data_IF_898018162207
#
_entry.id   IF_898018162207
#
_cell.length_a   1.000
_cell.length_b   1.000
_cell.length_c   1.000
_cell.angle_alpha   90.00
_cell.angle_beta   90.00
_cell.angle_gamma   90.00
#
_symmetry.space_group_name_H-M   'P 1'
#
loop_
_entity.id
_entity.type
_entity.pdbx_description
1 polymer ?
#
# COMPACT_ATOMS: atom_id res chain seq x y z
N UNK A 1 16.73 -28.59 7.14
CA UNK A 1 15.37 -27.55 7.44
C UNK A 1 15.31 -26.38 6.59
N UNK A 2 14.54 -26.33 5.36
CA UNK A 2 14.56 -25.06 4.57
C UNK A 2 13.64 -24.08 5.41
N UNK A 3 14.48 -23.19 6.30
CA UNK A 3 13.17 -22.04 6.62
C UNK A 3 12.83 -21.77 4.90
N UNK A 4 11.74 -21.80 4.34
CA UNK A 4 11.17 -21.35 3.58
C UNK A 4 9.85 -20.31 4.12
N UNK A 5 10.57 -19.16 4.43
CA UNK A 5 10.20 -17.89 5.20
C UNK A 5 9.42 -17.40 4.16
N UNK A 6 8.09 -17.45 3.87
CA UNK A 6 7.23 -16.88 3.07
C UNK A 6 7.22 -16.12 2.55
N UNK A 7 7.78 -15.30 1.71
CA UNK A 7 8.06 -13.79 1.22
C UNK A 7 6.52 -13.11 1.25
N UNK A 8 6.07 -11.91 1.84
CA UNK A 8 5.22 -11.27 1.15
C UNK A 8 5.42 -10.41 0.21
N UNK A 9 4.03 -10.22 -0.61
CA UNK A 9 3.62 -9.40 -1.61
C UNK A 9 3.06 -7.78 -1.26
N UNK A 10 4.08 -6.85 -0.88
CA UNK A 10 3.04 -5.68 -0.89
C UNK A 10 3.14 -4.96 -2.32
N UNK A 11 1.48 -4.71 -2.40
CA UNK A 11 0.81 -3.85 -3.76
C UNK A 11 0.69 -2.00 -2.75
N UNK A 12 1.33 -1.40 -2.82
CA UNK A 12 1.00 0.06 -2.10
C UNK A 12 0.83 1.13 -3.39
N UNK A 13 -0.52 1.81 -2.67
CA UNK A 13 -1.19 2.73 -3.68
C UNK A 13 -0.23 4.38 -2.93
N UNK A 14 0.70 4.49 -3.57
CA UNK A 14 1.32 5.91 -2.55
C UNK A 14 -0.05 7.27 -2.32
N UNK A 15 -0.94 7.38 -3.40
CA UNK A 15 -1.41 7.98 -3.43
C UNK A 15 -2.76 8.43 -2.54
N UNK A 16 -2.81 6.95 -2.07
CA UNK A 16 -4.32 6.18 -1.51
C UNK A 16 -3.88 6.33 0.42
N UNK A 17 -2.24 6.49 0.31
CA UNK A 17 -1.51 6.38 1.44
C UNK A 17 -1.26 7.44 2.51
N UNK A 18 -0.90 8.31 1.67
CA UNK A 18 -0.75 10.02 1.76
C UNK A 18 -1.71 10.68 1.76
N UNK A 19 -3.22 10.29 0.53
CA UNK A 19 -4.14 10.83 1.03
C UNK A 19 -4.01 12.21 -0.10
N UNK A 20 -3.32 12.82 -0.86
CA UNK A 20 -3.15 13.50 -2.09
C UNK A 20 -2.82 12.80 -2.79
N UNK A 21 -3.88 13.28 -4.25
CA UNK A 21 -3.35 12.61 -5.70
C UNK A 21 -1.98 13.37 -6.28
N UNK A 22 -1.54 14.42 -5.11
CA UNK A 22 -0.51 14.87 -5.54
C UNK A 22 0.51 14.86 -4.40
N UNK A 23 1.47 13.78 -4.45
CA UNK A 23 2.19 13.33 -2.78
C UNK A 23 3.64 14.33 -2.92
N UNK A 24 3.86 15.22 -2.60
CA UNK A 24 5.46 15.71 -2.03
C UNK A 24 6.48 14.62 -1.19
N UNK A 25 8.09 14.64 -2.49
CA UNK A 25 8.98 13.95 -1.29
C UNK A 25 8.78 13.55 0.50
N UNK A 26 8.03 14.64 0.70
CA UNK A 26 8.60 14.62 2.31
C UNK A 26 7.17 13.38 2.94
N UNK A 27 6.13 13.71 2.22
CA UNK A 27 4.95 12.60 2.28
C UNK A 27 5.54 11.74 2.13
N UNK A 28 5.93 11.12 1.29
CA UNK A 28 5.72 9.77 0.33
C UNK A 28 7.19 9.11 1.44
N UNK A 29 8.30 9.77 1.78
CA UNK A 29 9.23 9.48 2.93
C UNK A 29 8.50 8.83 4.54
N UNK A 30 7.51 9.77 4.77
CA UNK A 30 7.04 9.71 6.13
C UNK A 30 5.69 8.63 5.82
N UNK A 31 5.82 7.95 4.57
CA UNK A 31 4.57 6.78 4.53
C UNK A 31 5.55 5.88 4.94
N UNK A 32 6.59 5.96 3.89
CA UNK A 32 7.47 5.10 3.61
C UNK A 32 7.80 4.31 4.92
N UNK A 33 8.40 5.58 6.02
CA UNK A 33 9.26 5.41 7.52
C UNK A 33 8.56 4.99 8.34
N UNK A 34 7.09 4.89 7.79
CA UNK A 34 6.09 4.62 8.87
C UNK A 34 5.57 3.35 8.59
N UNK A 35 5.85 2.56 7.36
CA UNK A 35 5.37 1.29 6.49
C UNK A 35 6.41 0.35 6.40
N UNK A 36 7.54 0.81 6.36
CA UNK A 36 8.60 -0.26 5.82
C UNK A 36 9.38 -0.87 7.18
N UNK A 37 9.41 0.05 8.74
CA UNK A 37 9.70 -0.02 9.74
C UNK A 37 8.89 -1.11 10.34
N UNK A 38 7.08 -1.06 10.10
CA UNK A 38 6.32 -1.76 10.43
C UNK A 38 6.20 -3.10 9.96
N UNK A 39 5.83 -3.00 8.56
CA UNK A 39 5.17 -4.21 7.69
C UNK A 39 6.09 -4.84 6.84
N UNK A 40 7.29 -4.14 6.31
CA UNK A 40 8.16 -5.25 5.27
C UNK A 40 9.00 -5.60 6.14
N UNK A 41 9.26 -7.30 5.83
CA UNK A 41 10.77 -7.79 5.71
C UNK A 41 12.05 -8.00 5.00
N UNK A 42 12.97 -8.70 5.53
CA UNK A 42 13.45 -9.12 4.76
C UNK A 42 13.17 -10.22 3.17
N UNK A 43 13.13 -10.02 2.71
CA UNK A 43 13.03 -11.03 1.13
C UNK A 43 11.35 -10.55 0.43
N UNK A 44 10.72 -9.73 1.25
CA UNK A 44 9.37 -9.61 0.85
C UNK A 44 9.59 -9.01 -0.66
N UNK A 45 8.47 -8.49 -1.42
CA UNK A 45 8.53 -7.71 -2.66
C UNK A 45 7.59 -6.64 -2.93
N UNK A 46 8.35 -5.84 -2.58
CA UNK A 46 7.76 -4.36 -2.43
C UNK A 46 7.16 -3.57 -3.74
N UNK A 47 6.21 -3.83 -4.38
CA UNK A 47 5.39 -2.98 -6.12
C UNK A 47 4.48 -1.91 -5.32
N UNK A 48 5.12 -0.69 -5.88
CA UNK A 48 4.20 1.08 -5.44
C UNK A 48 4.02 1.31 -6.68
N UNK A 49 2.62 1.49 -6.81
CA UNK A 49 2.21 2.42 -7.53
C UNK A 49 1.48 3.76 -7.44
N UNK A 50 1.90 4.65 -8.48
CA UNK A 50 1.37 5.99 -8.65
C UNK A 50 1.10 6.40 -9.80
N UNK A 51 0.71 7.74 -9.87
CA UNK A 51 1.03 8.65 -10.97
C UNK A 51 2.07 8.84 -11.76
N UNK A 52 2.21 9.33 -12.94
CA UNK A 52 3.71 10.00 -13.54
C UNK A 52 3.88 11.04 -12.20
N UNK A 53 2.79 11.88 -12.43
CA UNK A 53 3.27 13.31 -11.26
C UNK A 53 3.87 12.95 -10.75
N UNK A 54 3.69 11.84 -9.54
CA UNK A 54 4.35 11.11 -8.45
C UNK A 54 5.77 10.88 -8.26
N UNK A 55 5.84 10.10 -9.41
CA UNK A 55 6.93 8.96 -10.06
C UNK A 55 8.17 9.49 -9.06
N UNK A 56 8.72 10.60 -9.65
CA UNK A 56 9.72 11.12 -9.52
C UNK A 56 10.42 10.91 -8.10
N UNK A 57 8.87 11.32 -7.08
CA UNK A 57 9.30 11.39 -5.14
C UNK A 57 9.25 10.05 -4.97
N UNK A 58 8.21 9.20 -5.55
CA UNK A 58 8.37 7.72 -5.19
C UNK A 58 9.33 6.68 -5.34
N UNK A 59 10.17 7.38 -6.87
CA UNK A 59 11.30 6.28 -7.14
C UNK A 59 12.45 6.95 -6.21
N UNK A 60 12.18 8.18 -5.88
CA UNK A 60 13.68 8.55 -5.02
C UNK A 60 13.60 8.21 -3.55
N UNK A 61 11.56 7.73 -3.32
CA UNK A 61 12.12 7.58 -1.60
C UNK A 61 11.96 6.18 -1.64
N UNK A 62 11.21 5.13 -2.39
CA UNK A 62 11.49 3.87 -2.15
C UNK A 62 12.42 3.55 -3.37
N UNK A 63 13.73 3.83 -3.35
CA UNK A 63 14.54 3.01 -4.42
C UNK A 63 14.47 1.94 -4.34
N UNK A 64 14.42 0.75 -3.50
CA UNK A 64 14.52 -0.79 -3.62
C UNK A 64 12.97 -1.44 -3.87
N UNK A 65 11.93 -0.23 -4.27
CA UNK A 65 10.72 -1.56 -4.65
C UNK A 65 10.73 -1.31 -6.25
N UNK A 66 9.61 -2.22 -6.97
CA UNK A 66 9.17 -2.34 -7.82
C UNK A 66 8.14 -0.82 -7.93
N UNK A 67 8.94 -0.10 -9.28
CA UNK A 67 7.49 0.75 -9.55
C UNK A 67 6.68 0.49 -11.20
N UNK A 68 5.57 1.14 -10.45
CA UNK A 68 4.34 0.53 -11.88
C UNK A 68 3.57 2.01 -12.03
N UNK A 69 4.08 2.84 -12.09
CA UNK A 69 3.70 4.09 -12.72
C UNK A 69 2.36 4.05 -13.67
N UNK A 70 1.32 4.96 -13.91
CA UNK A 70 0.40 4.89 -14.51
C UNK A 70 -0.24 5.64 -14.10
N UNK A 71 -1.01 6.36 -15.65
CA UNK A 71 -1.40 7.85 -15.54
C UNK A 71 -3.34 7.56 -15.49
N UNK A 72 -3.99 8.39 -15.41
CA UNK A 72 -5.28 8.23 -15.09
C UNK A 72 -5.95 7.99 -13.96
N UNK A 73 -7.20 8.41 -13.52
CA UNK A 73 -7.99 8.94 -12.53
C UNK A 73 -7.63 7.63 -11.42
N UNK A 74 -7.87 6.33 -12.13
CA UNK A 74 -7.46 5.38 -11.17
C UNK A 74 -6.39 4.61 -11.63
N UNK A 75 -5.23 5.46 -12.12
CA UNK A 75 -3.69 4.76 -12.91
C UNK A 75 -3.18 3.60 -11.93
N UNK A 76 -3.12 4.26 -10.82
CA UNK A 76 -2.20 3.50 -9.67
C UNK A 76 -3.38 2.38 -8.97
N UNK A 77 -4.43 2.37 -8.63
CA UNK A 77 -5.54 1.06 -8.56
C UNK A 77 -5.51 -0.03 -9.56
N UNK A 78 -5.38 -0.04 -11.02
CA UNK A 78 -5.37 -0.62 -11.99
C UNK A 78 -4.24 -1.02 -12.44
N UNK A 79 -3.22 -0.45 -12.14
CA UNK A 79 -1.84 -1.07 -12.42
C UNK A 79 -2.06 -2.51 -11.40
N UNK A 80 -2.20 -1.92 -10.06
CA UNK A 80 -2.17 -2.86 -8.75
C UNK A 80 -2.94 -4.40 -9.12
N UNK A 81 -4.17 -3.89 -9.70
CA UNK A 81 -5.08 -4.59 -10.15
C UNK A 81 -4.51 -5.94 -11.22
N UNK A 82 -4.10 -5.32 -11.78
CA UNK A 82 -3.21 -5.83 -13.26
C UNK A 82 -1.88 -6.78 -12.22
N UNK A 83 -1.59 -6.13 -11.63
CA UNK A 83 -0.16 -7.39 -10.66
C UNK A 83 -0.83 -8.46 -10.06
N UNK A 84 -2.64 -8.38 -9.57
CA UNK A 84 -2.88 -9.56 -8.68
C UNK A 84 -3.35 -10.29 -9.55
N UNK A 85 -3.68 -9.95 -10.56
CA UNK A 85 -4.48 -10.56 -12.09
C UNK A 85 -3.59 -11.27 -12.53
N UNK A 86 -2.65 -10.79 -12.89
CA UNK A 86 -1.44 -11.10 -14.44
C UNK A 86 0.07 -11.74 -13.68
N UNK A 87 0.07 -11.77 -12.44
CA UNK A 87 1.25 -12.44 -12.14
C UNK A 87 1.32 -14.06 -11.23
N UNK A 88 0.21 -14.57 -11.39
CA UNK A 88 -0.05 -16.35 -10.20
C UNK A 88 0.16 -15.60 -8.94
N UNK A 89 -0.21 -14.39 -8.20
CA UNK A 89 0.19 -13.69 -6.75
C UNK A 89 -0.14 -15.55 -6.10
N UNK A 90 -0.99 -15.92 -5.93
CA UNK A 90 -1.94 -17.23 -5.11
C UNK A 90 -0.92 -18.20 -5.10
N UNK A 91 -0.26 -18.30 -6.20
CA UNK A 91 0.87 -19.63 -6.51
C UNK A 91 2.37 -19.31 -5.96
N UNK A 92 2.42 -17.81 -5.87
CA UNK A 92 4.05 -17.49 -5.60
C UNK A 92 3.63 -17.24 -3.99
N UNK A 93 3.15 -16.30 -3.22
CA UNK A 93 2.81 -15.81 -2.10
C UNK A 93 1.43 -16.36 -1.27
N UNK A 94 1.88 -16.64 -0.31
CA UNK A 94 1.11 -16.93 1.09
C UNK A 94 0.41 -15.80 1.43
N UNK A 95 0.61 -14.97 1.30
CA UNK A 95 0.34 -13.87 2.47
C UNK A 95 0.56 -12.24 1.05
N UNK A 96 -0.36 -11.42 1.19
CA UNK A 96 -0.15 -10.27 0.25
C UNK A 96 -1.29 -9.12 1.51
N UNK A 97 -0.47 -8.01 1.02
CA UNK A 97 -0.21 -6.52 1.66
C UNK A 97 -0.92 -6.05 0.86
N UNK A 98 -2.13 -5.68 0.65
CA UNK A 98 -2.56 -4.18 -0.36
C UNK A 98 -3.18 -3.10 1.16
N UNK A 99 -2.36 -2.31 0.17
CA UNK A 99 -2.06 -1.28 1.23
C UNK A 99 -2.41 0.40 0.41
N UNK A 100 -4.11 0.23 0.30
CA UNK A 100 -4.91 1.41 -0.26
C UNK A 100 -6.30 0.76 0.38
N UNK A 101 -7.19 1.90 1.17
CA UNK A 101 -8.64 1.84 1.46
C UNK A 101 -9.66 1.59 0.57
N UNK A 102 -9.24 1.96 -0.47
CA UNK A 102 -10.39 1.84 -1.57
C UNK A 102 -10.84 0.39 -2.22
N UNK A 103 -12.56 0.41 -2.33
CA UNK A 103 -13.45 -0.43 -2.37
C UNK A 103 -12.98 -1.05 -3.97
N UNK A 104 -12.59 -0.33 -4.88
CA UNK A 104 -12.30 -1.57 -5.82
C UNK A 104 -11.04 -2.92 -5.94
N UNK A 105 -10.73 -3.07 -4.79
CA UNK A 105 -9.82 -4.01 -4.53
C UNK A 105 -10.49 -5.01 -3.87
N UNK A 106 -12.13 -4.95 -3.89
CA UNK A 106 -12.60 -5.67 -2.80
C UNK A 106 -12.79 -7.42 -3.79
N UNK A 107 -13.20 -7.47 -4.77
CA UNK A 107 -13.26 -8.79 -5.39
C UNK A 107 -11.55 -9.26 -5.66
N UNK A 108 -10.98 -8.45 -5.76
CA UNK A 108 -9.38 -8.98 -5.92
C UNK A 108 -8.88 -9.74 -4.89
N UNK A 109 -9.14 -9.03 -3.12
CA UNK A 109 -8.46 -9.63 -1.91
C UNK A 109 -9.84 -10.66 -1.65
N UNK A 110 -11.06 -10.92 -1.92
CA UNK A 110 -11.73 -11.85 -1.55
C UNK A 110 -11.17 -13.08 -2.70
N UNK A 111 -10.97 -12.88 -3.82
CA UNK A 111 -10.48 -14.24 -4.75
C UNK A 111 -9.32 -15.08 -4.23
N UNK A 112 -8.34 -13.73 -3.76
CA UNK A 112 -6.77 -14.37 -2.86
C UNK A 112 -6.94 -14.78 -1.93
N UNK A 113 -7.92 -14.69 -0.96
CA UNK A 113 -9.28 -15.34 0.15
C UNK A 113 -9.24 -16.73 0.25
N UNK A 114 -10.04 -16.83 -1.16
CA UNK A 114 -10.82 -18.11 -1.62
C UNK A 114 -9.34 -18.72 -2.06
N UNK A 115 -9.01 -18.42 -2.90
CA UNK A 115 -7.43 -19.53 -3.11
C UNK A 115 -6.16 -19.45 -1.73
N UNK A 116 -6.40 -19.15 -0.86
CA UNK A 116 -5.80 -19.76 0.22
C UNK A 116 -4.59 -18.69 1.32
N UNK A 117 -4.76 -17.58 0.11
CA UNK A 117 -3.84 -16.39 0.53
C UNK A 117 -4.38 -15.59 1.67
N UNK A 118 -3.44 -15.50 2.80
CA UNK A 118 -3.71 -14.23 3.56
C UNK A 118 -3.46 -13.05 3.19
N UNK A 119 -4.50 -12.38 3.26
CA UNK A 119 -4.30 -10.58 2.94
C UNK A 119 -4.57 -10.06 4.15
N UNK A 120 -3.63 -8.98 4.10
CA UNK A 120 -4.02 -8.02 5.31
C UNK A 120 -4.25 -6.35 4.14
N UNK A 121 -5.27 -5.48 4.62
CA UNK A 121 -5.23 -3.89 4.29
C UNK A 121 -4.59 -3.64 5.21
N UNK A 122 -3.63 -2.17 4.60
CA UNK A 122 -3.46 -1.02 5.32
C UNK A 122 -3.46 0.11 4.91
N UNK A 123 -4.42 0.50 5.26
CA UNK A 123 -5.24 1.85 5.11
C UNK A 123 -5.11 2.85 5.84
N UNK A 124 -5.32 4.24 5.30
CA UNK A 124 -6.06 5.55 6.22
C UNK A 124 -7.24 5.41 7.19
N UNK A 125 -7.34 6.06 8.13
CA UNK A 125 -8.39 5.80 9.13
C UNK A 125 -9.88 6.19 8.01
N UNK A 126 -9.52 7.25 7.46
CA UNK A 126 -10.81 8.09 6.53
C UNK A 126 -10.62 7.32 5.11
N UNK A 127 -9.73 6.25 4.91
CA UNK A 127 -9.45 5.74 3.06
C UNK A 127 -10.75 4.47 3.42
N UNK A 128 -10.45 3.89 4.63
CA UNK A 128 -10.98 1.87 4.40
C UNK A 128 -12.31 1.98 4.22
N UNK A 129 -12.70 1.32 2.75
CA UNK A 129 -13.76 1.01 2.59
C UNK A 129 -14.22 -0.03 3.17
N UNK A 130 -15.93 -0.06 3.62
CA UNK A 130 -16.72 -1.02 4.41
C UNK A 130 -16.03 -2.54 4.06
N UNK A 131 -16.51 -2.99 2.17
CA UNK A 131 -16.56 -3.95 1.87
C UNK A 131 -15.18 -4.27 1.91
N UNK A 132 -14.05 -3.55 1.45
CA UNK A 132 -12.85 -4.26 1.53
C UNK A 132 -12.20 -4.76 3.06
N UNK A 133 -12.38 -4.31 3.78
CA UNK A 133 -12.66 -4.42 5.53
C UNK A 133 -12.94 -5.72 5.80
N UNK A 134 -13.92 -6.15 4.75
CA UNK A 134 -14.85 -7.04 4.98
C UNK A 134 -14.01 -8.28 4.41
N UNK A 135 -13.56 -8.07 3.11
CA UNK A 135 -12.84 -9.31 1.83
C UNK A 135 -11.70 -9.32 2.89
N UNK A 136 -11.00 -8.77 3.67
CA UNK A 136 -9.65 -9.04 4.17
C UNK A 136 -9.94 -9.83 5.35
N UNK A 137 -8.64 -10.73 5.37
CA UNK A 137 -8.58 -11.38 6.71
C UNK A 137 -8.16 -10.33 7.89
N UNK A 138 -7.03 -9.40 7.51
CA UNK A 138 -6.58 -8.69 8.57
C UNK A 138 -6.50 -6.95 8.09
N UNK A 139 -7.16 -5.63 8.98
CA UNK A 139 -7.19 -4.38 8.62
C UNK A 139 -6.33 -4.02 9.71
N UNK A 140 -4.94 -3.05 9.24
CA UNK A 140 -4.31 -2.28 9.88
C UNK A 140 -4.55 -0.59 9.10
N UNK A 141 -4.66 0.10 10.46
CA UNK A 141 -4.81 1.60 10.26
C UNK A 141 -3.43 1.99 10.32
N UNK A 142 -2.78 2.96 9.59
CA UNK A 142 -1.43 3.69 9.66
C UNK A 142 -2.37 5.02 10.64
N UNK A 143 -1.06 5.22 11.87
CA UNK A 143 -1.33 5.87 12.55
C UNK A 143 -1.69 7.79 12.21
N UNK A 144 -2.49 8.49 12.91
CA UNK A 144 -3.21 9.44 12.05
C UNK A 144 -1.31 10.50 12.53
N UNK A 145 -1.38 11.20 11.65
CA UNK A 145 -0.28 12.40 11.74
C UNK A 145 -0.44 12.99 12.74
N UNK A 146 0.58 13.36 13.80
CA UNK A 146 0.23 14.03 14.63
C UNK A 146 0.58 15.08 14.24
N UNK A 147 -0.75 15.76 15.02
CA UNK A 147 -0.94 17.35 14.38
C UNK A 147 0.50 18.22 15.22
N UNK A 148 1.08 18.86 14.33
CA UNK A 148 2.45 19.42 14.86
C UNK A 148 1.72 20.85 15.85
N UNK A 149 2.33 20.39 17.20
CA UNK A 149 2.08 21.63 18.22
C UNK A 149 2.78 22.84 17.75
N UNK A 150 3.33 23.21 16.61
CA UNK A 150 3.78 24.39 16.43
C UNK A 150 2.36 25.50 16.09
N UNK A 151 1.27 25.29 15.96
CA UNK A 151 0.23 26.72 15.71
C UNK A 151 -0.16 26.67 17.18
N UNK A 152 0.35 26.73 17.80
CA UNK A 152 -0.49 27.24 20.00
C UNK A 152 1.25 28.11 20.00
N UNK A 153 2.07 28.84 19.76
CA UNK A 153 2.55 29.73 19.81
C UNK A 153 2.68 31.12 19.29
N UNK A 154 1.92 31.40 18.42
CA UNK A 154 1.76 32.52 17.67
C UNK A 154 0.43 33.38 18.13
N UNK A 155 0.10 33.06 19.03
CA UNK A 155 -1.26 33.66 19.97
C UNK A 155 -1.32 34.30 21.09
N UNK A 156 0.23 34.61 21.56
CA UNK A 156 0.38 34.78 22.60
C UNK A 156 1.11 36.09 23.11
#
# INVERSE_FOLDING_TARGET
>A
MKFNEHRTLHLIDIENLVGSPDPTACQVREVRDHYEGRYVRYGDLVVVACSHHAFGSVAWEWPRARHIPRSGKDGADLALLGVLAGEDVAERFQHVVVASGDAIFTDAVARLGIQGVSVTVVARHESLSRTLRLASQQHLLLPRPQASLAQSLESA
#
